data_IF_185600045442
#
_entry.id   IF_185600045442
#
_cell.length_a   1.000
_cell.length_b   1.000
_cell.length_c   1.000
_cell.angle_alpha   90.00
_cell.angle_beta   90.00
_cell.angle_gamma   90.00
#
_symmetry.space_group_name_H-M   'P 1'
#
loop_
_entity.id
_entity.type
_entity.pdbx_description
1 polymer ?
#
# COMPACT_ATOMS: atom_id res chain seq x y z
N UNK A 1 12.22 -15.61 25.43
CA UNK A 1 11.38 -16.50 24.54
C UNK A 1 11.67 -16.67 22.89
N UNK A 2 11.48 -17.97 23.04
CA UNK A 2 12.30 -18.97 21.69
C UNK A 2 11.41 -18.44 20.63
N UNK A 3 12.13 -18.75 19.77
CA UNK A 3 11.87 -18.33 17.92
C UNK A 3 11.67 -19.44 17.42
N UNK A 4 11.59 -20.83 18.22
CA UNK A 4 11.09 -22.28 17.29
C UNK A 4 9.53 -22.31 17.79
N UNK A 5 8.87 -21.50 17.44
CA UNK A 5 7.38 -21.47 17.50
C UNK A 5 6.99 -20.93 16.26
N UNK A 6 7.66 -20.06 15.60
CA UNK A 6 7.17 -19.12 14.65
C UNK A 6 6.73 -20.35 13.59
N UNK A 7 5.68 -20.77 13.09
CA UNK A 7 5.31 -21.26 11.43
C UNK A 7 5.74 -20.60 10.57
N UNK A 8 6.16 -20.82 9.70
CA UNK A 8 6.99 -20.33 8.17
C UNK A 8 5.37 -21.00 7.11
N UNK A 9 4.59 -19.93 7.22
CA UNK A 9 3.61 -19.82 6.25
C UNK A 9 4.35 -19.87 4.77
N UNK A 10 4.22 -20.42 3.55
CA UNK A 10 4.76 -20.19 2.29
C UNK A 10 4.50 -18.56 2.29
N UNK A 11 5.64 -18.05 1.08
CA UNK A 11 6.08 -17.07 0.88
C UNK A 11 5.56 -16.73 -0.03
N UNK A 12 5.17 -15.43 -0.16
CA UNK A 12 4.92 -14.34 -1.47
C UNK A 12 6.23 -14.11 -2.33
N UNK A 13 6.00 -14.48 -3.49
CA UNK A 13 7.48 -13.93 -4.77
C UNK A 13 7.09 -12.50 -5.62
N UNK A 14 5.73 -12.00 -5.76
CA UNK A 14 5.78 -10.44 -5.99
C UNK A 14 5.36 -9.38 -4.42
N UNK A 15 5.25 -8.37 -5.33
CA UNK A 15 4.58 -6.94 -4.20
C UNK A 15 3.45 -7.43 -3.89
N UNK A 16 3.56 -7.32 -2.53
CA UNK A 16 1.93 -7.63 -1.98
C UNK A 16 0.94 -5.94 -1.99
N UNK A 17 -0.11 -5.96 -2.35
CA UNK A 17 -1.07 -5.00 -2.09
C UNK A 17 -0.80 -4.16 -1.49
N UNK A 18 -0.75 -4.80 0.32
CA UNK A 18 -0.44 -3.94 1.05
C UNK A 18 0.83 -3.51 1.65
N UNK A 19 1.58 -3.18 0.52
CA UNK A 19 3.13 -2.81 0.21
C UNK A 19 3.00 -0.95 1.03
N UNK A 20 1.88 -0.42 0.86
CA UNK A 20 1.89 0.92 1.23
C UNK A 20 1.83 0.86 2.54
N UNK A 21 1.56 0.33 2.93
CA UNK A 21 2.08 0.26 4.87
C UNK A 21 3.52 0.55 4.82
N UNK A 22 3.87 -0.40 4.42
CA UNK A 22 5.62 -0.47 4.92
C UNK A 22 6.71 1.08 4.44
N UNK A 23 5.83 1.10 3.18
CA UNK A 23 6.38 2.45 2.49
C UNK A 23 6.02 3.94 3.20
N UNK A 24 4.83 3.78 3.94
CA UNK A 24 4.54 5.03 4.99
C UNK A 24 5.24 4.69 6.36
N UNK A 25 5.88 3.84 6.51
CA UNK A 25 6.89 4.01 8.19
C UNK A 25 8.15 3.85 7.31
N UNK A 26 8.66 3.48 6.11
CA UNK A 26 9.78 3.33 6.08
C UNK A 26 10.35 4.50 5.26
N UNK A 27 9.29 5.03 4.59
CA UNK A 27 10.04 6.25 3.54
C UNK A 27 10.89 5.93 2.06
N UNK A 28 10.55 4.43 2.05
CA UNK A 28 11.19 3.75 0.61
C UNK A 28 9.91 3.59 -0.35
N UNK A 29 10.04 3.58 -1.51
CA UNK A 29 9.37 3.15 -2.70
C UNK A 29 9.77 1.83 -3.56
N UNK A 30 8.86 0.77 -2.89
CA UNK A 30 9.00 -0.95 -3.34
C UNK A 30 8.92 -1.09 -4.52
N UNK A 31 8.81 -0.21 -5.37
CA UNK A 31 8.01 -0.45 -6.82
C UNK A 31 10.09 -0.15 -7.50
N UNK A 32 10.03 1.08 -7.21
CA UNK A 32 11.09 2.06 -7.69
C UNK A 32 12.56 0.48 -7.62
N UNK A 33 12.63 0.35 -6.28
CA UNK A 33 13.36 -0.98 -5.64
C UNK A 33 13.71 -2.17 -6.63
N UNK A 34 12.49 -2.43 -7.06
CA UNK A 34 12.14 -3.60 -7.91
C UNK A 34 12.40 -3.27 -9.29
N UNK A 35 12.28 -2.25 -9.66
CA UNK A 35 12.77 -1.74 -11.30
C UNK A 35 14.73 -1.22 -11.27
N UNK A 36 15.52 -1.07 -9.87
CA UNK A 36 16.05 -1.19 -9.95
C UNK A 36 16.99 -2.43 -9.66
N UNK A 37 16.49 -3.25 -8.85
CA UNK A 37 17.16 -4.51 -8.82
C UNK A 37 16.78 -5.47 -9.96
N UNK A 38 15.37 -5.07 -10.89
CA UNK A 38 15.66 -5.72 -12.23
C UNK A 38 16.54 -5.34 -13.34
N UNK A 39 17.19 -3.91 -13.30
CA UNK A 39 17.86 -3.36 -13.83
C UNK A 39 19.30 -4.00 -13.60
N UNK A 40 20.00 -4.81 -12.46
CA UNK A 40 20.98 -5.63 -11.70
C UNK A 40 21.37 -4.24 -11.24
N UNK A 41 20.76 -3.23 -10.68
CA UNK A 41 21.95 -2.56 -9.23
C UNK A 41 21.62 -2.94 -8.26
N UNK A 42 22.00 -2.58 -7.17
CA UNK A 42 22.22 -2.92 -5.84
C UNK A 42 21.12 -1.84 -5.13
N UNK A 43 20.75 -2.83 -4.08
CA UNK A 43 19.88 -2.47 -3.35
C UNK A 43 20.38 -0.78 -2.65
N UNK A 44 20.28 0.49 -2.58
CA UNK A 44 20.80 1.71 -2.09
C UNK A 44 20.96 1.63 -0.85
N UNK A 45 20.05 0.87 0.21
CA UNK A 45 20.91 0.48 1.73
C UNK A 45 20.76 -0.54 2.37
N UNK A 46 21.32 -0.78 3.45
CA UNK A 46 21.52 -1.82 4.33
C UNK A 46 20.62 -1.64 5.32
N UNK A 47 20.00 -3.29 5.51
CA UNK A 47 19.30 -3.49 7.13
C UNK A 47 19.26 -2.12 8.15
N UNK A 48 20.07 -2.01 8.00
CA UNK A 48 20.49 -1.16 9.53
C UNK A 48 20.16 0.46 9.34
N UNK A 49 20.22 0.99 8.11
CA UNK A 49 19.46 2.30 7.43
C UNK A 49 18.57 2.15 7.00
N UNK A 50 17.46 1.30 6.96
CA UNK A 50 16.35 1.35 6.80
C UNK A 50 15.75 1.88 8.18
N UNK A 51 14.47 2.86 7.90
CA UNK A 51 13.70 3.68 9.65
C UNK A 51 12.70 3.08 9.39
N UNK A 52 12.26 3.03 10.50
CA UNK A 52 10.70 2.71 11.14
C UNK A 52 10.06 3.98 11.70
N UNK A 53 9.30 4.87 11.12
CA UNK A 53 8.72 5.96 11.72
C UNK A 53 7.57 5.68 11.60
N UNK A 54 7.13 6.11 13.24
CA UNK A 54 5.54 6.11 13.09
C UNK A 54 4.90 4.90 13.12
N UNK A 55 3.65 4.67 12.52
CA UNK A 55 2.67 3.78 12.26
C UNK A 55 1.71 4.43 10.81
N UNK A 56 1.36 3.00 10.22
CA UNK A 56 0.58 2.97 9.32
C UNK A 56 -0.25 2.13 9.31
N UNK A 57 -1.31 2.40 8.89
CA UNK A 57 -3.00 0.75 8.45
C UNK A 57 -3.49 1.63 7.13
N UNK A 58 -3.91 0.78 6.55
CA UNK A 58 -4.13 0.13 4.87
C UNK A 58 -6.06 -0.13 5.50
N UNK A 59 -6.78 0.79 4.77
CA UNK A 59 -8.27 0.23 4.72
C UNK A 59 -8.57 -0.06 2.76
N UNK A 60 -9.25 -0.98 2.85
CA UNK A 60 -9.45 -1.20 1.16
C UNK A 60 -11.18 -0.68 0.98
N UNK A 61 -11.31 -0.03 -0.22
CA UNK A 61 -12.37 0.07 -0.46
C UNK A 61 -13.22 -1.19 -1.32
N UNK A 62 -13.95 -1.51 -0.99
CA UNK A 62 -14.39 -2.71 -2.02
C UNK A 62 -15.96 -2.26 -2.31
N UNK A 63 -16.31 -2.61 -3.29
CA UNK A 63 -17.94 -2.42 -4.26
C UNK A 63 -18.10 -4.25 -3.57
N UNK A 64 -18.25 -4.14 -2.59
CA UNK A 64 -18.74 -5.21 -1.75
C UNK A 64 -20.41 -4.54 -0.83
N UNK A 65 -21.52 -5.15 -0.82
CA UNK A 65 -22.89 -5.12 0.05
C UNK A 65 -22.63 -5.28 0.78
N UNK A 66 -21.93 -4.94 2.30
CA UNK A 66 -22.57 -5.24 3.77
C UNK A 66 -23.86 -5.71 4.24
N UNK A 67 -24.88 -5.06 3.58
CA UNK A 67 -26.25 -5.67 3.91
C UNK A 67 -26.76 -7.07 3.21
N UNK A 68 -26.02 -7.61 2.26
CA UNK A 68 -26.30 -8.79 1.41
C UNK A 68 -24.85 -9.56 1.46
N UNK A 69 -24.71 -9.67 3.08
CA UNK A 69 -23.26 -10.67 2.80
C UNK A 69 -22.00 -10.72 2.33
N UNK A 70 -21.69 -9.46 1.91
CA UNK A 70 -20.60 -8.69 1.13
C UNK A 70 -20.80 -9.30 -0.31
N UNK A 71 -21.78 -9.20 -1.05
CA UNK A 71 -22.18 -9.65 -2.35
C UNK A 71 -20.98 -8.65 -2.91
N UNK A 72 -20.62 -9.25 -4.32
CA UNK A 72 -19.76 -7.99 -5.13
C UNK A 72 -21.00 -7.28 -5.70
N UNK A 73 -20.70 -5.89 -5.59
CA UNK A 73 -21.62 -4.87 -6.62
C UNK A 73 -20.79 -4.32 -7.43
N UNK A 74 -21.96 -4.18 -8.63
CA UNK A 74 -21.63 -3.65 -9.98
C UNK A 74 -22.63 -2.70 -10.41
N UNK A 75 -21.86 -2.06 -11.26
CA UNK A 75 -22.65 -0.90 -11.64
C UNK A 75 -21.88 0.98 -11.97
N UNK A 76 -22.64 1.50 -12.56
CA UNK A 76 -21.90 2.98 -12.41
C UNK A 76 -21.63 3.52 -11.32
N UNK A 77 -20.21 3.80 -10.81
CA UNK A 77 -19.79 4.62 -9.86
C UNK A 77 -20.22 6.32 -9.96
N UNK A 78 -21.39 6.33 -9.46
CA UNK A 78 -21.94 7.92 -9.89
C UNK A 78 -21.73 8.75 -8.94
N UNK A 79 -20.83 9.04 -8.03
CA UNK A 79 -20.36 9.69 -7.27
C UNK A 79 -19.07 8.87 -6.32
N UNK A 80 -17.61 9.81 -6.68
CA UNK A 80 -16.30 8.94 -5.67
C UNK A 80 -16.30 10.65 -5.17
N UNK A 81 -16.24 11.06 -4.13
CA UNK A 81 -15.40 11.64 -3.30
C UNK A 81 -14.03 11.56 -2.53
N UNK A 82 -12.51 11.14 -3.00
CA UNK A 82 -11.33 11.07 -1.81
C UNK A 82 -11.37 11.82 -0.96
N UNK A 83 -10.51 11.75 0.16
CA UNK A 83 -9.80 12.64 0.83
C UNK A 83 -8.70 13.33 0.16
N UNK A 84 -8.35 14.45 0.32
CA UNK A 84 -6.77 14.99 -0.75
C UNK A 84 -6.13 14.13 0.17
N UNK A 85 -5.05 13.68 -1.21
CA UNK A 85 -3.97 12.78 -0.23
C UNK A 85 -2.37 14.01 -0.26
N UNK A 86 -2.50 13.61 1.01
CA UNK A 86 -1.06 14.29 1.81
C UNK A 86 0.16 14.12 1.44
N UNK A 87 0.01 12.63 1.46
CA UNK A 87 1.58 12.16 0.92
C UNK A 87 1.68 10.97 0.07
N UNK A 88 2.52 11.12 -1.14
CA UNK A 88 2.79 9.57 -1.95
C UNK A 88 3.21 8.66 -1.16
N UNK A 89 4.77 9.15 -0.61
CA UNK A 89 5.39 8.37 -0.01
C UNK A 89 5.73 9.03 1.73
N UNK A 90 6.42 8.14 2.48
CA UNK A 90 6.81 8.70 3.48
C UNK A 90 7.94 9.42 3.50
N UNK A 91 8.05 11.29 4.57
CA UNK A 91 9.78 11.71 3.89
C UNK A 91 11.01 10.58 4.03
N UNK A 92 12.17 10.76 2.95
CA UNK A 92 13.34 10.28 3.68
C UNK A 92 13.78 10.39 4.69
N UNK A 93 14.32 9.19 5.38
CA UNK A 93 14.68 9.08 6.75
C UNK A 93 15.59 10.02 7.35
N UNK A 94 16.11 11.01 6.65
CA UNK A 94 17.31 11.79 7.12
C UNK A 94 16.39 12.96 7.64
N UNK A 95 14.63 13.33 7.65
CA UNK A 95 14.29 14.27 8.04
C UNK A 95 13.60 13.67 9.58
N UNK A 96 13.37 13.13 10.02
CA UNK A 96 13.20 12.35 11.13
C UNK A 96 13.32 12.53 12.65
N UNK A 97 13.40 14.03 13.37
CA UNK A 97 13.65 14.90 13.97
C UNK A 97 12.37 15.45 14.64
N UNK A 98 11.05 15.28 13.77
CA UNK A 98 10.18 15.99 14.56
C UNK A 98 8.50 15.41 14.19
N UNK A 99 7.72 15.47 15.60
CA UNK A 99 6.75 14.58 15.30
C UNK A 99 6.11 14.04 13.73
N UNK A 100 5.45 13.24 13.92
CA UNK A 100 5.11 12.50 12.47
C UNK A 100 3.92 13.34 11.97
N UNK A 101 3.58 14.38 10.94
CA UNK A 101 2.43 14.62 10.38
C UNK A 101 1.13 13.81 10.89
N UNK A 102 0.23 13.66 10.59
CA UNK A 102 -0.89 12.72 10.00
C UNK A 102 -1.01 13.50 8.86
N UNK A 103 -0.75 11.97 7.75
CA UNK A 103 -0.21 11.69 6.39
C UNK A 103 -1.75 10.72 5.95
N UNK A 104 -2.27 11.41 4.24
CA UNK A 104 -3.02 10.25 3.93
C UNK A 104 -2.31 9.95 2.12
N UNK A 105 -2.11 8.63 2.17
CA UNK A 105 -2.40 8.29 0.68
C UNK A 105 -3.33 6.89 0.03
N UNK A 106 -3.78 8.24 -1.02
CA UNK A 106 -4.69 7.32 -1.65
C UNK A 106 -4.42 6.69 -3.19
N UNK A 107 -4.77 5.62 -3.32
CA UNK A 107 -4.43 4.39 -4.18
C UNK A 107 -6.12 3.95 -5.00
N UNK A 108 -5.74 4.41 -6.15
CA UNK A 108 -7.28 4.42 -6.63
C UNK A 108 -7.27 3.54 -8.00
N UNK A 109 -7.48 3.06 -8.46
CA UNK A 109 -7.98 2.58 -9.93
C UNK A 109 -8.91 2.77 -10.76
N UNK A 110 -9.96 3.70 -10.32
CA UNK A 110 -11.51 4.39 -10.69
C UNK A 110 -11.56 5.37 -9.83
N UNK A 111 -12.74 6.34 -11.22
CA UNK A 111 -13.28 7.57 -11.01
C UNK A 111 -14.85 7.70 -10.81
N UNK A 112 -15.11 8.71 -10.34
CA UNK A 112 -16.54 9.17 -10.78
C UNK A 112 -16.63 9.17 -11.67
N UNK A 113 -18.11 8.16 -12.16
CA UNK A 113 -18.77 8.31 -14.00
C UNK A 113 -18.06 6.63 -14.19
N UNK A 114 -17.01 6.28 -13.08
CA UNK A 114 -16.20 4.73 -14.22
C UNK A 114 -17.56 3.60 -13.58
N UNK A 115 -17.21 2.68 -14.90
CA UNK A 115 -17.99 1.48 -14.50
C UNK A 115 -17.45 0.17 -13.82
N UNK A 116 -17.79 -0.30 -12.43
CA UNK A 116 -17.38 -1.44 -12.43
C UNK A 116 -18.32 -2.60 -12.29
N UNK A 117 -17.14 -3.63 -13.14
CA UNK A 117 -17.89 -4.92 -14.06
C UNK A 117 -17.96 -5.62 -12.93
N UNK A 118 -18.49 -7.00 -13.10
CA UNK A 118 -18.50 -8.19 -12.32
C UNK A 118 -17.29 -9.01 -13.04
N UNK A 119 -16.96 -8.45 -13.51
CA UNK A 119 -15.44 -9.27 -14.20
C UNK A 119 -14.64 -7.88 -14.29
N UNK A 120 -13.57 -7.80 -13.05
CA UNK A 120 -12.41 -7.32 -13.07
C UNK A 120 -11.76 -7.38 -14.34
N UNK A 121 -11.05 -6.31 -15.42
CA UNK A 121 -10.16 -6.78 -15.88
C UNK A 121 -8.95 -5.72 -15.45
N UNK A 122 -7.63 -7.01 -15.21
CA UNK A 122 -7.03 -6.19 -14.67
C UNK A 122 -5.82 -5.55 -15.83
N UNK A 123 -6.24 -4.26 -16.11
CA UNK A 123 -5.68 -4.24 -17.33
C UNK A 123 -3.86 -2.91 -17.10
#
# INVERSE_FOLDING_TARGET
MDNSTRAHPMSNTRLQVEHPVTEMITGLDLVEWQLEVAAGNPLPLSQSEIPMVGHAFEARIYAENPRNDFLPDSGRLLHLAAPAPTHVFAPPAAAASRSVAPAVRVEQGFGTGAQIGVFSTIS
#
